data_IF_154571582225
#
_entry.id   IF_154571582225
#
_cell.length_a   1.000
_cell.length_b   1.000
_cell.length_c   1.000
_cell.angle_alpha   90.00
_cell.angle_beta   90.00
_cell.angle_gamma   90.00
#
_symmetry.space_group_name_H-M   'P 1'
#
loop_
_entity.id
_entity.type
_entity.pdbx_description
1 polymer ?
#
# COMPACT_ATOMS: atom_id res chain seq x y z
N UNK A 1 16.97 -1.58 -14.06
CA UNK A 1 16.28 -2.86 -13.18
C UNK A 1 15.09 -2.22 -12.15
N UNK A 2 13.81 -3.17 -12.23
CA UNK A 2 12.90 -2.77 -11.63
C UNK A 2 12.73 -3.98 -10.45
N UNK A 3 12.36 -3.00 -9.10
CA UNK A 3 12.58 -4.17 -8.06
C UNK A 3 10.59 -3.76 -7.44
N UNK A 4 9.85 -4.68 -7.03
CA UNK A 4 8.54 -5.04 -6.51
C UNK A 4 8.78 -5.35 -4.92
N UNK A 5 8.17 -5.10 -4.24
CA UNK A 5 7.75 -5.36 -2.61
C UNK A 5 6.40 -5.83 -2.05
N UNK A 6 5.98 -6.96 -2.56
CA UNK A 6 4.76 -7.65 -2.13
C UNK A 6 4.68 -7.81 -0.91
N UNK A 7 3.90 -8.06 -0.02
CA UNK A 7 3.10 -7.73 1.23
C UNK A 7 2.89 -9.63 1.23
N UNK A 8 3.32 -10.49 2.24
CA UNK A 8 2.90 -11.78 3.08
C UNK A 8 2.27 -11.89 4.25
N UNK A 9 1.77 -12.95 4.66
CA UNK A 9 0.93 -13.14 5.97
C UNK A 9 1.43 -14.67 6.21
N UNK A 10 2.03 -14.76 7.38
CA UNK A 10 2.41 -16.63 8.07
C UNK A 10 1.55 -17.66 8.76
N UNK A 11 1.24 -17.70 8.92
CA UNK A 11 0.73 -18.61 9.58
C UNK A 11 1.35 -19.58 10.96
N UNK A 12 1.45 -19.33 12.52
CA UNK A 12 2.28 -19.75 12.90
C UNK A 12 1.50 -21.53 13.62
N UNK A 13 0.40 -21.82 12.79
CA UNK A 13 -0.43 -23.26 12.82
C UNK A 13 -0.06 -23.64 12.08
N UNK A 14 -0.16 -23.34 10.72
CA UNK A 14 -0.13 -24.65 9.78
C UNK A 14 1.02 -24.37 8.95
N UNK A 15 1.95 -23.52 9.03
CA UNK A 15 3.00 -22.83 8.26
C UNK A 15 3.10 -22.38 6.70
N UNK A 16 1.32 -21.90 6.59
CA UNK A 16 1.03 -21.52 5.07
C UNK A 16 1.44 -19.86 4.76
N UNK A 17 1.95 -19.63 3.84
CA UNK A 17 2.07 -18.27 3.75
C UNK A 17 0.88 -17.83 2.28
N UNK A 18 0.39 -16.68 2.74
CA UNK A 18 -0.37 -16.28 2.13
C UNK A 18 -0.16 -14.67 1.63
N UNK A 19 -0.35 -14.48 0.35
CA UNK A 19 -0.73 -13.30 -0.44
C UNK A 19 -1.19 -11.94 0.38
N UNK A 20 -0.37 -10.77 0.57
CA UNK A 20 -1.69 -9.80 1.39
C UNK A 20 -1.22 -9.96 2.81
N UNK A 21 -1.66 -8.80 3.55
CA UNK A 21 -1.60 -8.71 5.02
C UNK A 21 -3.20 -9.00 5.55
N UNK A 22 -3.41 -10.23 5.80
CA UNK A 22 -4.32 -10.77 6.13
C UNK A 22 -4.25 -10.96 8.10
N UNK A 23 -5.30 -10.70 8.45
CA UNK A 23 -5.75 -11.01 10.23
C UNK A 23 -5.63 -12.43 10.20
N UNK A 24 -6.18 -13.14 9.32
CA UNK A 24 -6.42 -14.60 9.30
C UNK A 24 -5.65 -15.49 8.39
N UNK A 25 -5.34 -16.72 8.34
CA UNK A 25 -5.06 -17.73 7.93
C UNK A 25 -5.87 -18.46 6.78
N UNK A 26 -5.45 -17.76 5.64
CA UNK A 26 -6.99 -18.42 4.42
C UNK A 26 -6.83 -20.07 4.49
N UNK A 27 -6.07 -20.61 4.89
CA UNK A 27 -5.93 -22.17 4.81
C UNK A 27 -6.43 -23.09 6.22
N UNK A 28 -6.41 -22.58 7.34
CA UNK A 28 -6.83 -22.93 8.86
C UNK A 28 -7.66 -22.30 9.36
N UNK A 29 -7.74 -20.88 8.96
CA UNK A 29 -8.77 -20.19 10.41
C UNK A 29 -7.91 -19.37 10.77
N UNK A 30 -6.79 -19.81 11.51
CA UNK A 30 -6.16 -19.09 12.70
C UNK A 30 -5.57 -17.61 12.90
N UNK A 31 -6.12 -16.76 13.51
CA UNK A 31 -5.80 -15.90 14.18
C UNK A 31 -4.33 -15.64 14.82
N UNK A 32 -3.61 -16.72 14.76
CA UNK A 32 -2.23 -16.46 15.10
C UNK A 32 -1.08 -16.67 13.50
N UNK A 33 -1.17 -15.64 13.42
CA UNK A 33 -0.16 -14.92 12.21
C UNK A 33 0.78 -13.93 11.98
N UNK A 34 1.29 -13.55 10.83
CA UNK A 34 2.35 -12.11 10.97
C UNK A 34 2.77 -12.09 9.79
N UNK A 35 2.43 -10.62 9.41
CA UNK A 35 2.87 -9.69 7.94
C UNK A 35 4.30 -9.61 8.11
N UNK A 36 4.93 -9.69 7.00
CA UNK A 36 6.14 -10.07 6.21
C UNK A 36 6.08 -9.08 5.11
N UNK A 37 6.77 -7.95 5.02
CA UNK A 37 7.26 -7.46 3.78
C UNK A 37 8.18 -6.46 3.46
N UNK A 38 8.78 -6.41 2.69
CA UNK A 38 10.21 -6.11 2.12
C UNK A 38 10.87 -4.58 2.81
N UNK A 39 11.72 -3.99 3.84
CA UNK A 39 12.77 -3.48 4.39
C UNK A 39 13.77 -2.69 3.54
N UNK A 40 14.28 -2.16 3.63
CA UNK A 40 15.72 -1.76 2.74
C UNK A 40 16.45 -3.15 1.90
N UNK A 41 16.36 -3.59 1.29
CA UNK A 41 16.80 -4.52 1.02
C UNK A 41 16.10 -6.24 1.27
N UNK A 42 15.54 -6.50 2.39
CA UNK A 42 14.70 -7.43 3.06
C UNK A 42 13.74 -7.88 3.31
N UNK A 43 13.06 -8.99 3.75
CA UNK A 43 12.10 -9.06 4.05
C UNK A 43 11.73 -8.90 5.79
N UNK A 44 10.74 -8.44 6.35
CA UNK A 44 10.75 -8.00 8.31
C UNK A 44 9.47 -8.95 8.42
N UNK A 45 9.43 -8.72 9.61
CA UNK A 45 7.85 -8.41 10.31
C UNK A 45 7.88 -7.31 10.73
N UNK A 46 6.07 -7.44 10.01
CA UNK A 46 5.67 -5.87 10.39
C UNK A 46 5.64 -5.67 11.65
N UNK A 47 5.14 -6.43 12.49
CA UNK A 47 5.15 -6.23 14.06
C UNK A 47 6.00 -5.54 14.59
N UNK A 48 7.00 -5.76 13.97
CA UNK A 48 8.55 -5.36 14.45
C UNK A 48 8.83 -3.87 14.02
N UNK A 49 7.74 -3.41 13.29
CA UNK A 49 8.31 -1.69 13.18
C UNK A 49 8.21 -0.68 13.59
N UNK A 50 8.92 0.60 13.65
CA UNK A 50 8.47 1.37 14.31
C UNK A 50 7.15 2.31 13.62
N UNK A 51 6.60 3.24 14.77
CA UNK A 51 5.31 4.28 14.13
C UNK A 51 5.50 4.50 12.56
N UNK A 52 6.65 5.42 12.25
CA UNK A 52 7.05 5.74 10.96
C UNK A 52 6.72 4.72 10.01
N UNK A 53 7.92 3.73 9.69
CA UNK A 53 7.60 2.63 8.93
C UNK A 53 6.60 1.75 9.01
N UNK A 54 5.35 1.54 9.69
CA UNK A 54 3.95 1.16 9.87
C UNK A 54 3.03 2.74 9.08
N UNK A 55 3.40 4.18 9.18
CA UNK A 55 2.96 5.45 8.65
C UNK A 55 3.60 5.62 7.11
N UNK A 56 4.25 4.66 6.62
CA UNK A 56 4.73 4.56 5.89
C UNK A 56 3.80 3.62 5.08
N UNK A 57 4.26 2.15 5.13
CA UNK A 57 3.38 1.13 4.87
C UNK A 57 1.80 1.59 4.54
N UNK A 58 1.58 2.32 5.23
CA UNK A 58 -0.56 2.55 5.48
C UNK A 58 -0.34 3.53 4.24
N UNK A 59 0.68 4.49 4.15
CA UNK A 59 0.72 5.42 2.51
C UNK A 59 0.76 4.97 1.46
N UNK A 60 1.64 3.50 1.41
CA UNK A 60 2.11 2.77 0.28
C UNK A 60 0.53 2.03 0.28
N UNK A 61 -0.23 1.99 0.58
CA UNK A 61 -1.43 0.93 0.73
C UNK A 61 -2.24 2.19 0.17
N UNK A 62 -2.63 3.79 0.24
CA UNK A 62 -3.36 4.51 -0.13
C UNK A 62 -2.30 5.33 -1.21
N UNK A 63 -1.77 4.65 -1.72
CA UNK A 63 -1.11 5.63 -2.95
C UNK A 63 -0.54 6.79 -2.88
N UNK A 64 -0.09 7.08 -1.56
CA UNK A 64 0.52 8.65 -0.93
C UNK A 64 1.95 8.76 -1.03
N UNK A 65 2.72 8.64 -2.21
CA UNK A 65 4.48 8.64 -1.76
C UNK A 65 4.59 10.10 -2.05
N UNK A 66 4.85 10.67 -0.62
CA UNK A 66 5.46 11.88 -0.38
C UNK A 66 7.06 12.24 -0.70
N UNK A 67 7.14 12.92 -1.54
CA UNK A 67 8.55 13.06 -1.83
C UNK A 67 9.07 14.11 -0.70
N UNK A 68 9.87 13.70 0.06
CA UNK A 68 10.42 14.40 1.21
C UNK A 68 9.78 15.47 1.78
N UNK A 69 8.78 15.47 2.26
CA UNK A 69 8.20 16.16 4.22
C UNK A 69 7.18 17.07 3.25
N UNK A 70 6.71 17.41 2.34
CA UNK A 70 6.43 18.91 1.26
C UNK A 70 4.99 18.25 1.73
N UNK A 71 4.04 18.97 2.19
CA UNK A 71 3.05 18.65 2.01
C UNK A 71 2.31 19.62 1.10
N UNK A 72 2.19 19.10 -0.28
CA UNK A 72 1.12 19.38 -1.19
C UNK A 72 -0.02 19.99 -1.06
N UNK A 73 -0.50 21.26 -0.64
CA UNK A 73 -1.90 21.46 -0.36
C UNK A 73 -2.46 21.37 -2.08
N UNK A 74 -3.52 20.50 -1.66
CA UNK A 74 -3.78 20.20 -3.21
C UNK A 74 -4.97 21.67 -3.25
N UNK A 75 -4.88 22.32 -4.27
CA UNK A 75 -5.86 23.60 -4.90
C UNK A 75 -6.48 22.70 -5.50
N UNK A 76 -7.51 21.90 -5.61
CA UNK A 76 -7.97 20.65 -6.32
C UNK A 76 -9.46 20.67 -6.75
N UNK A 77 -10.12 22.52 -6.22
CA UNK A 77 -11.35 22.98 -6.65
C UNK A 77 -10.99 23.96 -8.05
N UNK A 78 -9.84 24.47 -8.38
CA UNK A 78 -9.92 25.25 -9.60
C UNK A 78 -9.89 24.35 -10.65
N UNK A 79 -9.80 23.23 -10.68
CA UNK A 79 -9.51 22.53 -11.81
C UNK A 79 -10.69 22.60 -12.57
N UNK A 80 -11.94 21.79 -11.80
CA UNK A 80 -13.10 21.19 -12.42
C UNK A 80 -13.66 22.09 -13.29
N UNK A 81 -13.46 23.91 -13.59
CA UNK A 81 -14.65 24.51 -13.52
C UNK A 81 -13.93 24.62 -15.50
N UNK A 82 -12.77 24.40 -15.51
CA UNK A 82 -12.05 24.34 -17.20
C UNK A 82 -12.13 23.65 -17.91
N UNK A 83 -12.74 22.11 -17.26
CA UNK A 83 -12.84 21.16 -18.37
C UNK A 83 -14.47 21.01 -19.00
N UNK A 84 -15.47 21.69 -17.99
CA UNK A 84 -16.72 21.46 -18.61
C UNK A 84 -17.23 21.72 -19.85
N UNK A 85 -16.69 23.03 -20.56
CA UNK A 85 -17.16 23.76 -22.06
C UNK A 85 -17.06 23.53 -22.74
N UNK A 86 -15.87 22.42 -23.22
CA UNK A 86 -15.07 22.14 -24.56
C UNK A 86 -16.05 20.74 -25.42
N UNK A 87 -17.11 21.66 -26.28
CA UNK A 87 -17.89 20.52 -26.99
C UNK A 87 -16.51 19.78 -27.73
N UNK A 88 -16.27 18.18 -27.47
CA UNK A 88 -15.92 17.27 -28.50
C UNK A 88 -16.45 16.93 -29.41
N UNK A 89 -16.61 17.45 -30.47
CA UNK A 89 -16.48 16.74 -32.08
C UNK A 89 -15.56 16.15 -32.36
N UNK A 90 -16.27 14.45 -32.47
CA UNK A 90 -16.14 13.56 -32.44
C UNK A 90 -15.65 13.26 -34.39
N UNK A 91 -14.74 12.72 -34.54
CA UNK A 91 -14.04 12.53 -36.10
C UNK A 91 -14.90 11.05 -35.81
N UNK A 92 -15.37 10.50 -37.84
CA UNK A 92 -15.95 9.96 -37.96
C UNK A 92 -14.99 8.42 -38.53
#
# INVERSE_FOLDING_TARGET
QLTISPEFTVCNKCNQLTRGLKEKCSHCGSTEVYGITRIVGYFSRVSNWNKSKLGELSDRHKGNYSLGGLKIESKSDEIKERYSSAPVSTPR
#
